data_IF_871330111548
#
_entry.id   IF_871330111548
#
_cell.length_a   1.000
_cell.length_b   1.000
_cell.length_c   1.000
_cell.angle_alpha   90.00
_cell.angle_beta   90.00
_cell.angle_gamma   90.00
#
_symmetry.space_group_name_H-M   'P 1'
#
loop_
_entity.id
_entity.type
_entity.pdbx_description
1 polymer ?
#
# COMPACT_ATOMS: atom_id res chain seq x y z
N UNK A 1 -20.59 5.35 4.32
CA UNK A 1 -19.96 5.02 5.36
C UNK A 1 -17.94 5.22 5.77
N UNK A 2 -17.07 5.51 6.22
CA UNK A 2 -16.11 5.09 6.73
C UNK A 2 -15.37 5.34 7.80
N UNK A 3 -14.52 4.02 7.89
CA UNK A 3 -14.13 3.29 9.27
C UNK A 3 -12.81 4.62 10.26
N UNK A 4 -12.88 4.68 10.78
CA UNK A 4 -11.68 5.55 11.07
C UNK A 4 -11.30 4.63 12.89
N UNK A 5 -9.68 4.30 12.94
CA UNK A 5 -9.49 3.53 13.85
C UNK A 5 -7.98 4.23 14.08
N UNK A 6 -7.36 4.80 15.21
CA UNK A 6 -6.12 4.96 15.72
C UNK A 6 -5.42 3.57 16.67
N UNK A 7 -4.39 3.22 16.43
CA UNK A 7 -3.47 1.91 16.64
C UNK A 7 -2.23 3.16 17.30
N UNK A 8 -2.56 3.01 19.05
CA UNK A 8 -0.97 3.46 19.83
C UNK A 8 -0.31 2.17 19.68
N UNK A 9 1.28 2.65 19.45
CA UNK A 9 2.06 1.45 19.66
C UNK A 9 3.15 2.13 20.63
N UNK A 10 3.27 1.43 21.63
CA UNK A 10 4.67 2.42 23.06
C UNK A 10 5.59 1.09 22.54
N UNK A 11 6.82 2.24 22.15
CA UNK A 11 7.97 1.29 21.83
C UNK A 11 9.14 1.64 22.33
N UNK A 12 9.76 0.54 23.07
CA UNK A 12 10.77 1.01 24.25
C UNK A 12 12.24 1.59 23.10
N UNK A 13 12.12 2.79 22.17
CA UNK A 13 12.84 3.17 21.69
C UNK A 13 13.09 4.88 21.71
N UNK A 14 13.87 5.64 21.13
CA UNK A 14 14.06 6.94 20.92
C UNK A 14 13.13 6.87 19.39
N UNK A 15 12.77 8.12 19.60
CA UNK A 15 12.04 8.99 18.24
C UNK A 15 13.67 8.90 17.08
N UNK A 16 14.15 8.97 17.42
CA UNK A 16 15.59 8.93 16.56
C UNK A 16 15.76 7.66 16.20
N UNK A 17 15.82 7.19 17.38
CA UNK A 17 16.00 5.03 16.91
C UNK A 17 14.99 4.65 15.86
N UNK A 18 13.37 4.71 16.58
CA UNK A 18 12.68 4.33 15.18
C UNK A 18 12.95 5.24 13.87
N UNK A 19 13.27 5.98 13.57
CA UNK A 19 13.41 6.47 12.33
C UNK A 19 14.54 5.80 11.58
N UNK A 20 15.09 5.27 12.41
CA UNK A 20 16.64 3.97 11.51
C UNK A 20 15.77 2.54 11.72
N UNK A 21 15.07 2.43 12.45
CA UNK A 21 14.81 0.98 12.88
C UNK A 21 13.32 0.77 11.50
N UNK A 22 12.30 1.94 11.60
CA UNK A 22 11.62 1.83 10.88
C UNK A 22 12.03 1.04 9.31
N UNK A 23 12.85 2.26 8.86
CA UNK A 23 13.79 2.01 7.79
C UNK A 23 13.74 0.57 6.96
N UNK A 24 14.90 0.39 8.27
CA UNK A 24 15.51 -1.06 8.30
C UNK A 24 14.54 -1.77 8.11
N UNK A 25 13.09 -2.51 9.00
CA UNK A 25 11.92 -3.05 9.18
C UNK A 25 11.32 -2.94 7.96
N UNK A 26 10.98 -1.73 7.41
CA UNK A 26 10.18 -2.07 5.81
C UNK A 26 11.11 -2.76 5.08
N UNK A 27 12.24 -2.70 4.79
CA UNK A 27 13.19 -2.81 3.75
C UNK A 27 13.31 -4.22 3.73
N UNK A 28 13.60 -5.06 4.95
CA UNK A 28 13.70 -6.17 5.50
C UNK A 28 12.12 -7.12 5.19
N UNK A 29 11.20 -6.34 5.75
CA UNK A 29 10.40 -6.97 5.57
C UNK A 29 9.90 -7.01 4.19
N UNK A 30 9.80 -6.27 3.48
CA UNK A 30 9.70 -5.80 1.92
C UNK A 30 10.38 -7.17 1.04
N UNK A 31 11.98 -7.43 1.80
CA UNK A 31 12.30 -8.14 0.94
C UNK A 31 12.11 -10.02 1.62
N UNK A 32 11.43 -9.97 2.50
CA UNK A 32 10.87 -10.97 3.04
C UNK A 32 9.71 -11.16 2.24
N UNK A 33 8.81 -10.50 2.15
CA UNK A 33 7.26 -10.48 1.55
C UNK A 33 7.79 -10.78 -0.50
N UNK A 34 8.57 -10.31 -0.72
CA UNK A 34 9.22 -10.27 -2.18
C UNK A 34 9.62 -11.54 -2.94
N UNK A 35 8.52 -12.87 -3.27
CA UNK A 35 9.46 -13.90 -3.93
C UNK A 35 8.03 -14.78 -4.70
N UNK A 36 8.65 -15.33 -5.71
CA UNK A 36 7.82 -16.14 -6.63
C UNK A 36 6.91 -15.31 -7.87
N UNK A 37 7.35 -14.31 -8.25
CA UNK A 37 6.17 -13.35 -9.31
C UNK A 37 5.44 -12.38 -8.15
N UNK A 38 5.29 -12.40 -7.45
CA UNK A 38 4.35 -11.84 -6.36
C UNK A 38 5.12 -11.56 -4.84
N UNK A 39 4.41 -10.05 -4.65
CA UNK A 39 5.38 -9.49 -3.75
C UNK A 39 5.33 -7.51 -3.83
N UNK A 40 6.37 -6.92 -2.91
CA UNK A 40 6.13 -5.82 -3.34
C UNK A 40 7.70 -5.03 -4.14
N UNK A 41 6.71 -4.45 -5.14
CA UNK A 41 7.61 -3.46 -6.15
C UNK A 41 7.96 -2.09 -5.53
N UNK A 42 9.17 -1.82 -6.06
CA UNK A 42 9.44 -0.31 -5.60
C UNK A 42 9.42 0.78 -7.16
N UNK A 43 8.34 1.42 -7.43
CA UNK A 43 8.48 2.09 -8.46
C UNK A 43 9.37 3.49 -8.56
N UNK A 44 8.97 4.41 -6.89
CA UNK A 44 9.75 5.44 -7.04
C UNK A 44 10.04 5.31 -5.39
N UNK A 45 11.51 6.01 -5.04
CA UNK A 45 12.00 6.38 -3.91
C UNK A 45 13.22 7.12 -3.98
N UNK A 46 12.07 8.37 -3.98
CA UNK A 46 12.83 10.18 -4.31
C UNK A 46 12.41 11.04 -3.14
N UNK A 47 13.10 12.08 -2.73
CA UNK A 47 13.73 12.75 -1.82
C UNK A 47 12.34 14.04 -2.61
N UNK A 48 11.15 14.63 -1.73
CA UNK A 48 10.35 15.39 -2.06
C UNK A 48 10.65 16.47 -0.96
N UNK A 49 10.08 17.80 -1.46
CA UNK A 49 9.81 19.10 -0.74
C UNK A 49 8.57 19.84 -1.47
N UNK A 50 7.68 19.79 -0.25
CA UNK A 50 6.31 20.31 -0.79
C UNK A 50 5.63 20.96 -0.14
N UNK A 51 5.44 22.22 -0.24
CA UNK A 51 4.62 23.27 0.93
C UNK A 51 5.30 23.59 2.32
N UNK A 52 6.86 23.31 2.09
CA UNK A 52 7.61 24.00 2.85
C UNK A 52 8.13 22.26 3.93
N UNK A 53 7.10 21.14 3.75
CA UNK A 53 7.37 19.89 3.69
C UNK A 53 8.64 19.68 3.13
N UNK A 54 9.69 18.64 4.09
CA UNK A 54 11.06 18.05 3.30
C UNK A 54 10.97 16.35 3.91
N UNK A 55 11.24 15.53 2.64
CA UNK A 55 11.00 14.30 3.03
C UNK A 55 11.38 13.16 2.04
N UNK A 56 10.88 11.90 2.27
CA UNK A 56 11.38 10.79 1.36
C UNK A 56 9.56 10.31 0.82
N UNK A 57 9.70 10.53 -0.66
CA UNK A 57 8.39 10.14 -1.38
C UNK A 57 8.57 8.49 -1.95
N UNK A 58 7.57 7.55 -1.72
CA UNK A 58 8.13 6.58 -1.75
C UNK A 58 6.49 5.87 -2.71
N UNK A 59 6.80 5.33 -4.05
CA UNK A 59 5.30 4.41 -4.38
C UNK A 59 5.79 3.21 -4.66
N UNK A 60 5.06 2.38 -4.31
CA UNK A 60 5.37 1.23 -4.19
C UNK A 60 3.90 0.21 -4.57
N UNK A 61 4.36 -0.84 -5.41
CA UNK A 61 3.23 -1.89 -5.85
C UNK A 61 3.49 -3.10 -5.44
N UNK A 62 1.95 -3.33 -4.79
CA UNK A 62 2.07 -4.87 -3.62
C UNK A 62 1.15 -5.86 -4.33
N UNK A 63 1.61 -6.63 -4.75
CA UNK A 63 1.02 -7.95 -5.82
C UNK A 63 0.98 -8.91 -4.43
N UNK A 64 -0.41 -9.19 -4.06
CA UNK A 64 -1.00 -9.56 -2.88
C UNK A 64 -1.98 -11.35 -3.60
N UNK A 65 -2.02 -11.80 -4.76
CA UNK A 65 -3.14 -12.48 -5.26
C UNK A 65 -3.06 -13.73 -4.05
N UNK A 66 -1.80 -14.67 -4.34
CA UNK A 66 -1.72 -15.87 -3.02
C UNK A 66 -1.82 -15.29 -2.02
N UNK A 67 -1.05 -14.45 -1.50
CA UNK A 67 -1.58 -14.11 0.09
C UNK A 67 -2.73 -13.66 0.55
N UNK A 68 -3.52 -13.35 -0.12
CA UNK A 68 -5.44 -13.30 0.75
C UNK A 68 -6.09 -14.52 0.52
N UNK A 69 -7.07 -14.52 1.28
CA UNK A 69 -7.69 -16.03 1.79
C UNK A 69 -8.40 -16.27 0.13
N UNK A 70 -8.31 -17.62 -0.02
CA UNK A 70 -8.94 -17.76 -0.80
C UNK A 70 -10.69 -17.74 -1.48
N UNK A 71 -11.73 -17.22 -0.51
CA UNK A 71 -12.84 -16.51 -0.74
C UNK A 71 -12.48 -15.55 -1.70
N UNK A 72 -11.43 -14.72 -1.49
CA UNK A 72 -11.66 -12.93 -1.65
C UNK A 72 -10.69 -13.01 -2.79
N UNK A 73 -9.74 -14.10 -3.60
CA UNK A 73 -9.52 -14.49 -4.71
C UNK A 73 -10.72 -15.22 -5.81
N UNK A 74 -11.30 -15.67 -5.23
CA UNK A 74 -12.91 -16.06 -6.06
C UNK A 74 -13.67 -15.19 -6.20
N UNK A 75 -14.13 -13.64 -5.74
CA UNK A 75 -14.32 -12.52 -5.83
C UNK A 75 -13.71 -11.45 -6.62
N UNK A 76 -12.18 -11.59 -6.28
CA UNK A 76 -11.38 -10.36 -7.08
C UNK A 76 -11.30 -10.75 -8.67
N UNK A 77 -11.65 -9.45 -9.78
CA UNK A 77 -10.96 -9.91 -10.63
C UNK A 77 -9.68 -10.06 -10.72
N UNK A 78 -9.34 -10.03 -12.49
CA UNK A 78 -7.97 -10.52 -12.22
C UNK A 78 -6.70 -8.99 -12.55
N UNK A 79 -5.91 -9.08 -11.31
CA UNK A 79 -5.36 -7.60 -11.11
C UNK A 79 -6.17 -6.67 -10.20
N UNK A 80 -7.29 -6.91 -9.87
CA UNK A 80 -7.60 -6.01 -8.39
C UNK A 80 -7.22 -6.73 -7.10
N UNK A 81 -5.97 -7.62 -6.77
CA UNK A 81 -5.21 -7.63 -6.01
C UNK A 81 -4.16 -7.10 -6.04
N UNK A 82 -3.78 -6.10 -6.55
CA UNK A 82 -2.73 -5.23 -6.72
C UNK A 82 -3.03 -3.71 -5.90
N UNK A 83 -2.40 -3.55 -5.36
CA UNK A 83 -2.54 -2.13 -4.19
C UNK A 83 -1.14 -1.18 -4.50
N UNK A 84 -1.31 0.00 -4.93
CA UNK A 84 -0.70 1.21 -5.19
C UNK A 84 -0.32 1.62 -3.55
N UNK A 85 0.83 1.81 -2.97
CA UNK A 85 0.99 2.26 -1.59
C UNK A 85 1.63 3.94 -2.15
N UNK A 86 1.53 4.83 -1.90
CA UNK A 86 2.17 6.30 -1.70
C UNK A 86 2.25 6.39 -0.54
N UNK A 87 3.56 7.03 0.02
CA UNK A 87 4.02 7.35 1.15
C UNK A 87 4.44 8.25 1.32
N UNK A 88 4.32 9.32 2.09
CA UNK A 88 4.76 10.72 2.05
C UNK A 88 5.49 10.96 3.61
N UNK A 89 7.10 10.26 3.99
CA UNK A 89 7.75 10.65 5.01
C UNK A 89 8.66 11.56 5.60
N UNK A 90 7.62 12.62 5.95
CA UNK A 90 8.09 13.73 6.58
C UNK A 90 8.96 13.74 8.13
N UNK A 91 9.81 13.17 8.44
CA UNK A 91 9.42 12.52 10.15
C UNK A 91 9.48 13.70 11.22
N UNK A 92 8.94 13.74 12.02
CA UNK A 92 8.26 12.34 12.46
C UNK A 92 6.67 11.83 12.08
N UNK A 93 6.42 12.83 10.78
CA UNK A 93 4.72 12.42 10.68
C UNK A 93 5.31 11.99 9.40
N UNK A 94 4.40 10.54 9.25
CA UNK A 94 4.01 9.76 7.64
C UNK A 94 2.71 9.69 7.26
N UNK A 95 2.69 9.94 6.15
CA UNK A 95 1.20 9.55 5.50
C UNK A 95 1.57 8.47 4.54
N UNK A 96 0.96 7.26 4.47
CA UNK A 96 0.48 6.60 3.60
C UNK A 96 -1.01 6.78 3.37
N UNK A 97 -1.07 6.81 1.51
CA UNK A 97 -2.36 6.05 0.67
C UNK A 97 -2.68 4.94 0.14
N UNK A 98 -3.10 4.70 0.13
CA UNK A 98 -3.37 3.18 -0.44
C UNK A 98 -4.45 4.05 -1.28
N UNK A 99 -3.68 4.03 -2.56
CA UNK A 99 -4.93 3.27 -4.20
C UNK A 99 -5.39 1.99 -4.61
N UNK A 100 -6.67 1.16 -4.49
CA UNK A 100 -6.70 0.88 -5.40
C UNK A 100 -6.39 0.57 -6.80
N UNK A 101 -5.96 0.07 -7.35
CA UNK A 101 -6.00 -0.19 -9.00
C UNK A 101 -7.74 0.00 -9.36
N UNK A 102 -7.80 1.44 -9.38
CA UNK A 102 -9.17 1.82 -9.72
C UNK A 102 -10.16 1.95 -11.23
N UNK A 103 -9.32 0.99 -12.11
CA UNK A 103 -9.12 0.73 -13.35
C UNK A 103 -10.08 -0.13 -13.80
N UNK A 104 -10.11 -1.26 -12.66
CA UNK A 104 -10.42 -2.42 -12.96
C UNK A 104 -11.61 -3.09 -11.78
N UNK A 105 -11.82 -2.43 -11.19
CA UNK A 105 -13.07 -2.77 -10.05
C UNK A 105 -13.71 -1.64 -10.87
N UNK A 106 -14.32 -0.71 -11.18
CA UNK A 106 -14.92 0.08 -11.82
C UNK A 106 -15.36 -0.45 -13.21
N UNK A 107 -14.31 -0.91 -14.55
CA UNK A 107 -14.47 -1.50 -15.18
C UNK A 107 -15.66 -2.92 -14.97
N UNK A 108 -15.40 -3.61 -13.80
CA UNK A 108 -15.96 -5.01 -13.45
C UNK A 108 -17.17 -4.26 -13.06
N UNK A 109 -17.45 -3.27 -12.10
CA UNK A 109 -18.59 -3.05 -11.78
C UNK A 109 -20.16 -2.27 -12.65
N UNK A 110 -18.73 -1.85 -13.26
CA UNK A 110 -19.69 -0.82 -15.19
C UNK A 110 -20.58 -2.70 -15.72
N UNK A 111 -19.66 -3.19 -16.32
CA UNK A 111 -20.06 -4.36 -17.00
C UNK A 111 -21.12 -5.45 -16.48
N UNK A 112 -21.06 -5.89 -14.51
CA UNK A 112 -21.93 -6.04 -14.14
C UNK A 112 -23.57 -5.31 -14.47
N UNK A 113 -23.55 -3.56 -14.39
CA UNK A 113 -25.15 -2.89 -14.89
C UNK A 113 -25.00 -3.22 -15.58
N UNK A 114 -24.43 -3.48 -17.02
CA UNK A 114 -24.91 -3.29 -18.29
C UNK A 114 -25.11 -5.08 -18.68
N UNK A 115 -25.66 -5.84 -18.09
CA UNK A 115 -25.31 -7.41 -18.16
C UNK A 115 -27.07 -7.87 -17.02
N UNK A 116 -27.71 -7.11 -16.66
CA UNK A 116 -28.91 -6.87 -15.93
C UNK A 116 -29.84 -5.50 -16.65
N UNK A 117 -29.45 -5.11 -17.21
CA UNK A 117 -30.11 -4.56 -18.14
C UNK A 117 -30.66 -5.08 -19.55
N UNK A 118 -31.47 -6.42 -19.38
CA UNK A 118 -31.80 -7.20 -20.31
C UNK A 118 -33.16 -8.08 -20.02
#
# INVERSE_FOLDING_TARGET
>A
MVLVKEYQVLLPCSVEEYQVGQLYSVAEASKNNTGGGEGIEILRNEPYEKDGEKGQYTHKIYHIHSKVPGFIQMFAPEGALVFHEKAWNAYPYCRTNWDKCRDQISYWLGKHEALTSN
#
